data_IF_569397996197
#
_entry.id   IF_569397996197
#
_cell.length_a   1.000
_cell.length_b   1.000
_cell.length_c   1.000
_cell.angle_alpha   90.00
_cell.angle_beta   90.00
_cell.angle_gamma   90.00
#
_symmetry.space_group_name_H-M   'P 1'
#
loop_
_entity.id
_entity.type
_entity.pdbx_description
1 polymer ?
#
# COMPACT_ATOMS: atom_id res chain seq x y z
N UNK A 1 -18.28 -0.72 22.40
CA UNK A 1 -18.02 -2.04 23.45
C UNK A 1 -16.72 -2.72 22.53
N UNK A 2 -16.10 -3.18 22.77
CA UNK A 2 -14.83 -3.34 24.08
C UNK A 2 -13.44 -2.56 24.13
N UNK A 3 -13.28 -1.82 24.74
CA UNK A 3 -11.76 -1.23 24.80
C UNK A 3 -10.64 -2.48 25.65
N UNK A 4 -9.67 -2.70 25.16
CA UNK A 4 -8.42 -3.09 25.71
C UNK A 4 -7.22 -1.89 25.94
N UNK A 5 -6.93 -1.59 27.16
CA UNK A 5 -5.47 -0.88 27.24
C UNK A 5 -5.15 -1.37 28.29
N UNK A 6 -3.82 -1.88 27.86
CA UNK A 6 -3.09 -2.43 29.00
C UNK A 6 -1.95 -1.69 29.92
N UNK A 7 -2.17 -2.01 31.54
CA UNK A 7 -1.52 -0.63 32.11
C UNK A 7 -0.48 -1.62 33.06
N UNK A 8 0.78 -1.50 32.77
CA UNK A 8 1.92 -2.31 33.44
C UNK A 8 1.79 -1.88 34.60
N UNK A 9 1.87 -2.53 35.92
CA UNK A 9 1.96 -2.41 37.31
C UNK A 9 3.12 -3.21 37.69
N UNK A 10 4.29 -2.29 38.30
CA UNK A 10 5.06 -2.41 39.22
C UNK A 10 4.95 -3.24 40.59
N UNK A 11 5.28 -4.46 40.69
CA UNK A 11 5.08 -4.48 42.27
C UNK A 11 6.66 -5.08 43.07
N UNK A 12 7.75 -4.83 43.40
CA UNK A 12 8.34 -4.79 44.17
C UNK A 12 8.42 -5.69 45.54
N UNK A 13 8.56 -7.52 45.71
CA UNK A 13 8.96 -7.42 47.03
C UNK A 13 9.74 -8.83 47.43
N UNK A 14 10.77 -8.25 48.19
CA UNK A 14 11.67 -9.30 48.51
C UNK A 14 11.49 -10.14 49.13
N UNK A 15 12.10 -11.79 48.96
CA UNK A 15 12.50 -12.29 50.47
C UNK A 15 13.90 -13.34 49.77
N UNK A 16 14.71 -13.09 50.81
CA UNK A 16 16.09 -14.14 50.89
C UNK A 16 15.69 -15.11 51.03
N UNK A 17 16.16 -16.20 50.69
CA UNK A 17 16.19 -17.81 51.70
C UNK A 17 17.52 -18.17 50.86
N UNK A 18 18.46 -19.13 51.90
CA UNK A 18 19.62 -19.71 51.50
C UNK A 18 19.19 -20.92 51.40
N UNK A 19 19.60 -21.89 50.28
CA UNK A 19 19.93 -22.90 50.37
C UNK A 19 20.63 -23.59 49.93
N UNK A 20 22.05 -24.38 49.62
CA UNK A 20 22.69 -25.41 49.03
C UNK A 20 22.58 -25.60 47.67
N UNK A 21 23.93 -25.62 47.11
CA UNK A 21 24.31 -26.12 46.01
C UNK A 21 24.41 -27.54 45.89
N UNK A 22 23.34 -28.18 44.98
CA UNK A 22 23.76 -29.63 44.29
C UNK A 22 23.89 -29.14 42.89
N UNK A 23 25.63 -29.57 42.19
CA UNK A 23 25.46 -29.75 41.08
C UNK A 23 24.52 -30.67 39.95
N UNK A 24 23.86 -30.11 39.51
CA UNK A 24 23.44 -30.67 38.56
C UNK A 24 24.07 -29.96 37.07
N UNK A 25 25.04 -30.45 36.33
CA UNK A 25 25.09 -30.08 34.82
C UNK A 25 23.98 -30.43 33.84
N UNK A 26 22.94 -29.41 33.87
CA UNK A 26 22.28 -28.97 32.64
C UNK A 26 22.72 -28.45 31.81
N UNK A 27 22.99 -29.54 30.76
CA UNK A 27 23.52 -29.20 29.29
C UNK A 27 22.63 -27.93 28.59
N UNK A 28 22.64 -26.71 28.70
CA UNK A 28 22.00 -25.84 27.88
C UNK A 28 22.42 -26.30 26.73
N UNK A 29 21.20 -27.64 25.93
CA UNK A 29 21.15 -27.08 24.45
C UNK A 29 20.77 -25.99 23.72
N UNK A 30 21.48 -24.73 23.74
CA UNK A 30 21.45 -23.78 23.25
C UNK A 30 20.99 -23.76 21.67
N UNK A 31 19.20 -24.29 21.46
CA UNK A 31 18.97 -25.05 20.21
C UNK A 31 18.54 -23.39 19.39
N UNK A 32 20.00 -22.70 19.04
CA UNK A 32 19.91 -21.64 18.32
C UNK A 32 18.91 -22.09 17.46
N UNK A 33 17.79 -21.65 17.24
CA UNK A 33 16.94 -21.33 15.87
C UNK A 33 17.40 -20.27 14.87
N UNK A 34 18.44 -20.92 14.26
CA UNK A 34 18.87 -20.30 12.76
C UNK A 34 17.82 -20.04 11.87
N UNK A 35 17.19 -18.81 12.02
CA UNK A 35 16.33 -18.60 10.69
C UNK A 35 16.91 -18.76 10.03
N UNK A 36 16.46 -20.20 9.36
CA UNK A 36 17.08 -20.70 8.06
C UNK A 36 16.82 -19.62 6.66
N UNK A 37 17.92 -18.95 6.63
CA UNK A 37 18.15 -17.98 5.15
C UNK A 37 16.94 -18.43 4.10
N UNK A 38 15.78 -18.00 3.76
CA UNK A 38 15.10 -18.29 2.22
C UNK A 38 16.14 -18.87 1.51
N UNK A 39 16.01 -19.18 0.76
CA UNK A 39 16.58 -19.91 -0.58
C UNK A 39 16.07 -18.96 -1.62
N UNK A 40 16.67 -18.32 -2.34
CA UNK A 40 16.23 -17.16 -3.29
C UNK A 40 16.38 -18.44 -4.64
N UNK A 41 17.06 -19.32 -4.56
CA UNK A 41 17.22 -19.93 -5.89
C UNK A 41 16.05 -20.33 -6.64
N UNK A 42 14.92 -20.25 -6.83
CA UNK A 42 13.63 -20.96 -7.39
C UNK A 42 13.23 -19.15 -8.25
N UNK A 43 13.39 -18.40 -7.42
CA UNK A 43 12.96 -16.61 -7.65
C UNK A 43 14.17 -16.14 -8.98
N UNK A 44 15.67 -16.37 -8.20
CA UNK A 44 16.40 -16.15 -9.37
C UNK A 44 16.64 -16.98 -10.30
N UNK A 45 16.26 -18.04 -10.29
CA UNK A 45 16.35 -18.66 -12.02
C UNK A 45 15.04 -18.20 -12.49
N UNK A 46 13.79 -17.94 -11.79
CA UNK A 46 12.69 -17.67 -13.05
C UNK A 46 13.12 -16.05 -13.67
N UNK A 47 13.49 -15.09 -12.45
CA UNK A 47 14.31 -13.76 -13.63
C UNK A 47 15.11 -14.17 -14.64
N UNK A 48 16.21 -15.09 -14.70
CA UNK A 48 17.35 -15.12 -15.28
C UNK A 48 16.36 -16.09 -16.32
N UNK A 49 15.24 -16.77 -16.46
CA UNK A 49 14.71 -17.79 -17.52
C UNK A 49 14.15 -16.66 -18.41
N UNK A 50 13.70 -15.48 -17.46
CA UNK A 50 12.80 -14.14 -17.84
C UNK A 50 13.61 -12.98 -18.60
N UNK A 51 15.06 -13.37 -18.99
CA UNK A 51 16.19 -12.48 -19.49
C UNK A 51 16.75 -11.34 -18.56
N UNK A 52 17.05 -11.49 -17.43
CA UNK A 52 17.71 -10.80 -16.57
C UNK A 52 19.29 -11.52 -16.87
N UNK A 53 20.31 -10.50 -16.27
CA UNK A 53 21.61 -11.04 -16.44
C UNK A 53 21.57 -11.60 -15.32
N UNK A 54 21.99 -12.77 -14.86
CA UNK A 54 22.46 -13.80 -14.13
C UNK A 54 23.27 -13.04 -12.95
N UNK A 55 24.38 -12.62 -13.32
CA UNK A 55 25.61 -11.81 -12.76
C UNK A 55 24.66 -10.63 -11.77
N UNK A 56 23.70 -10.05 -12.09
CA UNK A 56 22.90 -9.10 -11.75
C UNK A 56 22.10 -9.52 -10.70
N UNK A 57 21.38 -10.62 -10.70
CA UNK A 57 20.13 -11.27 -10.06
C UNK A 57 21.04 -11.52 -9.04
N UNK A 58 21.94 -12.27 -9.04
CA UNK A 58 23.23 -13.16 -7.95
C UNK A 58 23.61 -12.14 -7.17
N UNK A 59 24.09 -11.20 -7.35
CA UNK A 59 24.30 -9.68 -6.99
C UNK A 59 23.59 -9.43 -5.76
N UNK A 60 22.22 -8.95 -6.35
CA UNK A 60 21.53 -8.68 -5.73
C UNK A 60 20.34 -9.78 -4.61
N UNK A 61 20.43 -10.25 -4.87
CA UNK A 61 20.15 -11.68 -3.90
C UNK A 61 20.91 -12.43 -2.58
N UNK A 62 21.99 -12.30 -2.86
CA UNK A 62 23.06 -12.17 -1.92
C UNK A 62 23.31 -10.55 -1.07
N UNK A 63 22.66 -10.32 -1.10
CA UNK A 63 23.05 -8.84 -0.39
C UNK A 63 22.55 -9.41 1.46
N UNK A 64 23.08 -8.61 2.25
CA UNK A 64 22.72 -9.19 3.75
C UNK A 64 21.40 -8.82 3.88
N UNK A 65 21.08 -7.39 3.54
CA UNK A 65 20.03 -7.03 3.71
C UNK A 65 18.70 -7.41 2.57
N UNK A 66 18.73 -8.41 2.19
CA UNK A 66 17.91 -9.36 1.33
C UNK A 66 17.22 -10.24 2.11
N UNK A 67 15.74 -9.82 2.66
CA UNK A 67 15.10 -10.68 4.06
C UNK A 67 13.65 -11.26 3.21
N UNK A 68 13.23 -12.17 3.44
CA UNK A 68 12.51 -12.91 3.31
C UNK A 68 11.13 -12.83 4.60
N UNK A 69 10.28 -12.41 3.89
CA UNK A 69 8.88 -11.88 4.87
C UNK A 69 7.46 -12.81 4.32
N UNK A 70 7.47 -13.17 4.94
CA UNK A 70 6.13 -14.41 4.98
C UNK A 70 4.84 -13.63 5.03
N UNK A 71 4.54 -12.53 5.72
CA UNK A 71 3.79 -11.83 6.51
C UNK A 71 2.61 -11.12 5.51
N UNK A 72 3.33 -10.73 4.30
CA UNK A 72 2.48 -9.81 3.34
C UNK A 72 1.50 -11.03 2.51
N UNK A 73 2.07 -12.12 2.43
CA UNK A 73 1.39 -13.27 1.77
C UNK A 73 0.34 -13.62 3.00
N UNK A 74 0.77 -14.24 3.85
CA UNK A 74 -0.15 -14.66 4.66
C UNK A 74 -1.48 -13.05 5.01
N UNK A 75 -1.29 -12.05 5.13
CA UNK A 75 -2.04 -11.08 5.36
C UNK A 75 -3.19 -11.02 4.10
N UNK A 76 -2.62 -11.18 3.11
CA UNK A 76 -3.21 -11.61 1.46
C UNK A 76 -4.29 -12.64 1.51
N UNK A 77 -3.38 -13.84 1.66
CA UNK A 77 -4.82 -14.55 1.71
C UNK A 77 -5.76 -14.66 2.89
N UNK A 78 -5.26 -14.34 3.99
CA UNK A 78 -6.45 -13.81 5.16
C UNK A 78 -7.38 -12.64 4.79
N UNK A 79 -7.46 -12.14 3.87
CA UNK A 79 -8.17 -11.21 3.64
C UNK A 79 -8.81 -12.28 2.58
N UNK A 80 -8.37 -12.82 1.74
CA UNK A 80 -9.14 -13.32 0.24
C UNK A 80 -9.94 -14.40 1.14
N UNK A 81 -9.31 -15.38 1.80
CA UNK A 81 -10.32 -16.28 2.28
C UNK A 81 -11.61 -16.18 3.13
N UNK A 82 -10.94 -14.63 3.94
CA UNK A 82 -12.48 -14.04 4.86
C UNK A 82 -13.56 -13.09 3.97
N UNK A 83 -12.90 -13.27 2.77
CA UNK A 83 -13.85 -12.44 2.03
C UNK A 83 -15.06 -13.29 1.74
N UNK A 84 -16.59 -13.12 1.44
CA UNK A 84 -17.52 -14.10 1.22
C UNK A 84 -17.42 -14.09 -0.64
N UNK A 85 -17.94 -14.72 -0.91
CA UNK A 85 -17.46 -15.03 -2.37
C UNK A 85 -18.35 -14.22 -3.26
N UNK A 86 -19.01 -13.49 -2.82
CA UNK A 86 -20.07 -12.51 -3.35
C UNK A 86 -20.05 -11.42 -2.44
N UNK A 87 -19.61 -10.29 -2.50
CA UNK A 87 -20.25 -9.00 -2.21
C UNK A 87 -21.09 -8.31 -3.21
N UNK A 88 -22.52 -8.26 -2.90
CA UNK A 88 -23.22 -7.19 -4.22
C UNK A 88 -22.33 -5.72 -4.42
N UNK A 89 -22.15 -5.54 -5.47
CA UNK A 89 -21.78 -4.21 -5.62
C UNK A 89 -23.17 -3.64 -5.22
N UNK A 90 -22.74 -2.80 -3.68
CA UNK A 90 -24.43 -2.13 -3.33
C UNK A 90 -24.61 -0.84 -4.13
N UNK A 91 -25.73 -0.93 -4.77
CA UNK A 91 -26.34 0.26 -5.77
C UNK A 91 -26.77 1.22 -4.97
N UNK A 92 -26.86 1.41 -3.49
CA UNK A 92 -27.34 2.02 -2.53
C UNK A 92 -26.48 3.82 -2.93
N UNK A 93 -27.04 4.58 -2.66
CA UNK A 93 -26.68 6.06 -2.60
C UNK A 93 -25.76 5.97 -2.07
N UNK A 94 -25.24 7.30 -2.09
CA UNK A 94 -23.84 7.52 -1.58
C UNK A 94 -24.11 8.10 0.06
N UNK A 95 -24.14 7.26 0.89
CA UNK A 95 -24.08 7.75 2.76
C UNK A 95 -22.95 8.07 3.59
N UNK A 96 -22.85 9.44 4.14
CA UNK A 96 -21.94 9.64 4.51
C UNK A 96 -21.06 8.78 5.75
N UNK A 97 -22.25 7.70 6.17
CA UNK A 97 -21.70 6.69 7.24
C UNK A 97 -20.78 5.75 6.95
N UNK A 98 -20.60 5.60 5.37
CA UNK A 98 -19.57 4.61 4.72
C UNK A 98 -18.39 5.40 4.38
N UNK A 99 -17.73 5.89 5.27
CA UNK A 99 -16.63 6.92 5.01
C UNK A 99 -15.51 6.41 6.51
N UNK A 100 -14.25 6.89 5.88
CA UNK A 100 -13.11 6.76 7.48
C UNK A 100 -13.26 7.90 7.50
N UNK A 101 -13.86 8.29 8.93
CA UNK A 101 -13.94 9.85 9.41
C UNK A 101 -12.82 10.36 10.24
N UNK A 102 -11.51 9.83 10.04
CA UNK A 102 -10.48 9.93 10.45
C UNK A 102 -10.00 11.54 9.23
N UNK A 103 -10.36 11.18 8.21
CA UNK A 103 -9.48 11.55 6.87
C UNK A 103 -10.68 13.01 6.87
N UNK A 104 -12.27 13.18 7.40
CA UNK A 104 -12.42 14.67 7.68
C UNK A 104 -12.54 15.28 8.83
N UNK A 105 -11.58 14.61 9.69
CA UNK A 105 -11.29 15.80 10.83
C UNK A 105 -10.80 17.13 10.24
N UNK A 106 -10.98 18.39 10.81
CA UNK A 106 -10.94 19.49 10.55
C UNK A 106 -9.53 19.57 10.56
N UNK A 107 -8.38 19.05 11.27
CA UNK A 107 -7.19 19.13 11.15
C UNK A 107 -6.75 18.17 10.01
N UNK A 108 -7.08 17.55 9.20
CA UNK A 108 -6.14 17.08 8.31
C UNK A 108 -7.10 17.57 6.88
N UNK A 109 -7.99 18.31 7.02
CA UNK A 109 -8.92 19.41 5.40
C UNK A 109 -8.02 20.62 5.84
N UNK A 110 -7.84 20.69 6.90
CA UNK A 110 -6.36 21.85 6.89
C UNK A 110 -5.75 21.87 6.36
N UNK A 111 -4.94 20.98 6.62
CA UNK A 111 -3.31 19.97 5.91
C UNK A 111 -3.84 20.22 4.29
N UNK A 112 -4.71 19.40 4.38
CA UNK A 112 -5.26 19.38 2.58
C UNK A 112 -5.38 20.44 1.83
N UNK A 113 -6.02 21.58 2.54
CA UNK A 113 -6.10 23.06 1.86
C UNK A 113 -4.66 23.55 1.81
N UNK A 114 -3.88 23.76 3.02
CA UNK A 114 -2.74 23.90 2.83
C UNK A 114 -1.98 23.61 1.70
N UNK A 115 -2.32 22.10 1.45
CA UNK A 115 -0.94 21.64 0.09
C UNK A 115 -1.70 21.89 -1.16
N UNK A 116 -3.10 22.01 -1.34
CA UNK A 116 -3.76 22.54 -2.29
C UNK A 116 -3.30 23.94 -2.68
N UNK A 117 -2.83 25.08 -1.67
CA UNK A 117 -2.45 26.34 -1.73
C UNK A 117 -0.60 26.61 -2.40
N UNK A 118 0.01 25.70 -1.76
CA UNK A 118 1.15 25.41 -1.72
C UNK A 118 1.58 24.86 -3.48
N UNK A 119 0.81 24.31 -3.83
CA UNK A 119 0.77 23.05 -4.83
C UNK A 119 -0.12 23.87 -6.17
N UNK A 120 -0.38 25.46 -5.80
CA UNK A 120 -1.82 25.39 -6.90
C UNK A 120 -1.33 25.36 -8.26
N UNK A 121 -0.17 26.39 -8.90
CA UNK A 121 0.03 26.30 -9.60
C UNK A 121 -0.06 24.13 -10.67
N UNK A 122 0.95 23.74 -10.43
CA UNK A 122 0.54 22.12 -10.85
C UNK A 122 -1.17 21.72 -11.16
N UNK A 123 -1.42 22.33 -9.51
CA UNK A 123 -3.07 21.31 -9.39
C UNK A 123 -3.81 22.26 -10.73
N UNK A 124 -3.55 23.67 -11.03
CA UNK A 124 -4.46 24.21 -11.79
C UNK A 124 -4.13 23.85 -13.15
N UNK A 125 -3.08 23.41 -13.64
CA UNK A 125 -2.73 22.99 -14.58
C UNK A 125 -3.10 21.50 -14.54
N UNK A 126 -3.18 20.84 -13.67
CA UNK A 126 -3.50 19.52 -13.54
C UNK A 126 -5.11 19.30 -14.07
N UNK A 127 -6.11 20.40 -13.36
CA UNK A 127 -7.32 20.51 -13.00
C UNK A 127 -7.43 20.71 -15.07
N UNK A 128 -7.15 21.21 -15.61
CA UNK A 128 -7.57 21.93 -17.08
C UNK A 128 -6.62 20.92 -18.00
N UNK A 129 -5.77 19.87 -17.84
CA UNK A 129 -5.20 19.17 -18.39
C UNK A 129 -5.90 17.66 -18.37
N UNK A 130 -6.34 17.47 -17.27
CA UNK A 130 -6.64 16.04 -17.11
C UNK A 130 -8.63 16.13 -16.92
N UNK A 131 -8.98 17.25 -17.04
CA UNK A 131 -10.55 17.72 -15.91
C UNK A 131 -10.30 17.17 -15.19
N UNK A 132 -10.02 16.65 -14.05
CA UNK A 132 -10.21 16.03 -12.90
C UNK A 132 -10.16 17.33 -11.60
N UNK A 133 -10.83 17.64 -10.87
CA UNK A 133 -10.23 19.09 -9.88
C UNK A 133 -9.73 18.38 -9.49
N UNK A 134 -8.74 19.42 -9.10
CA UNK A 134 -7.42 19.45 -8.15
C UNK A 134 -7.86 19.17 -6.63
N UNK A 135 -9.19 18.75 -5.77
CA UNK A 135 -9.36 18.63 -4.78
C UNK A 135 -9.72 16.92 -4.89
N UNK A 136 -10.38 16.42 -5.69
CA UNK A 136 -10.28 14.85 -5.96
C UNK A 136 -8.48 14.32 -5.99
N UNK A 137 -7.96 15.20 -6.61
CA UNK A 137 -6.25 14.49 -6.64
C UNK A 137 -5.95 14.31 -5.22
N UNK A 138 -5.81 15.83 -4.65
CA UNK A 138 -5.00 16.13 -3.03
C UNK A 138 -5.96 15.21 -2.13
N UNK A 139 -7.10 14.85 -2.55
CA UNK A 139 -8.22 13.62 -1.60
C UNK A 139 -7.62 12.26 -1.49
N UNK A 140 -7.23 12.22 -2.82
CA UNK A 140 -6.26 11.20 -3.19
C UNK A 140 -5.24 10.73 -2.51
N UNK A 141 -4.09 11.59 -2.47
CA UNK A 141 -3.23 11.94 -1.98
C UNK A 141 -2.98 11.56 -0.59
N UNK A 142 -4.04 12.78 0.01
CA UNK A 142 -4.53 12.44 1.76
C UNK A 142 -4.79 11.49 2.27
N UNK A 143 -5.45 10.24 1.44
CA UNK A 143 -6.04 9.26 2.02
C UNK A 143 -4.70 8.02 1.65
N UNK A 144 -4.06 8.15 0.62
CA UNK A 144 -2.72 6.87 0.14
C UNK A 144 -1.30 7.46 1.48
N UNK A 145 -0.94 8.42 1.39
CA UNK A 145 0.22 8.69 2.23
C UNK A 145 0.23 9.83 3.05
N UNK A 146 -1.25 10.43 3.43
CA UNK A 146 -1.29 11.63 4.30
C UNK A 146 -0.41 13.17 4.01
N UNK A 147 -1.16 13.20 2.11
CA UNK A 147 -0.27 14.32 1.57
C UNK A 147 1.21 13.94 1.40
N UNK A 148 2.01 12.78 1.17
CA UNK A 148 3.34 12.21 1.27
C UNK A 148 3.94 12.13 2.80
N UNK A 149 3.42 12.20 3.80
CA UNK A 149 4.01 11.86 5.20
C UNK A 149 4.22 10.11 5.08
N UNK A 150 3.78 9.53 4.78
CA UNK A 150 3.43 8.07 4.86
C UNK A 150 4.03 7.46 3.40
N UNK A 151 4.83 7.27 2.91
CA UNK A 151 4.91 5.92 1.62
C UNK A 151 5.06 4.84 1.97
N UNK A 152 4.98 4.57 3.28
CA UNK A 152 4.99 2.84 3.74
C UNK A 152 6.53 2.85 4.55
N UNK A 153 6.32 1.79 5.23
CA UNK A 153 7.24 1.46 6.05
C UNK A 153 8.56 0.40 5.64
N UNK A 154 7.71 -0.69 4.45
CA UNK A 154 8.57 -1.63 4.32
C UNK A 154 9.45 -1.32 2.85
N UNK A 155 10.13 -2.39 2.51
CA UNK A 155 11.14 -1.97 1.38
C UNK A 155 9.93 -3.10 0.54
N UNK A 156 9.63 -2.37 -0.73
CA UNK A 156 9.10 -2.95 -2.07
C UNK A 156 9.48 -3.73 -2.63
N UNK A 157 10.82 -3.63 -2.51
CA UNK A 157 11.58 -5.66 -2.91
C UNK A 157 11.12 -6.46 -1.90
N UNK A 158 11.63 -6.20 -0.88
CA UNK A 158 11.19 -7.46 0.13
C UNK A 158 9.57 -8.19 0.42
N UNK A 159 9.15 -7.07 -0.14
CA UNK A 159 7.37 -7.42 -0.10
C UNK A 159 7.58 -8.20 -1.35
N UNK A 160 7.14 -8.08 -2.70
CA UNK A 160 7.30 -8.40 -3.64
C UNK A 160 7.74 -9.79 -4.12
N UNK A 161 9.30 -9.73 -3.55
CA UNK A 161 10.04 -10.62 -3.89
C UNK A 161 9.60 -11.87 -2.64
N UNK A 162 9.42 -11.87 -1.74
CA UNK A 162 8.83 -12.91 -0.76
C UNK A 162 7.11 -13.06 -1.42
N UNK A 163 6.56 -12.30 -1.80
CA UNK A 163 5.41 -13.17 -1.98
C UNK A 163 5.61 -13.70 -3.31
N UNK A 164 6.85 -13.15 -4.52
CA UNK A 164 6.44 -14.53 -5.52
C UNK A 164 7.35 -15.29 -4.93
N UNK A 165 8.34 -15.38 -3.81
CA UNK A 165 8.91 -17.09 -3.68
C UNK A 165 7.30 -17.30 -2.98
N UNK A 166 6.45 -17.32 -2.16
CA UNK A 166 5.50 -17.61 -1.49
C UNK A 166 4.57 -18.55 -2.88
N UNK A 167 5.03 -19.70 -3.42
CA UNK A 167 4.27 -20.06 -4.55
C UNK A 167 3.13 -21.63 -3.84
N UNK A 168 4.06 -22.02 -2.79
CA UNK A 168 2.95 -22.71 -1.68
C UNK A 168 2.65 -21.82 -0.66
N UNK A 169 0.88 -22.62 -0.77
CA UNK A 169 0.43 -22.00 0.82
C UNK A 169 0.86 -22.66 2.01
N UNK A 170 1.29 -23.72 1.72
CA UNK A 170 2.30 -24.26 2.93
C UNK A 170 3.38 -23.36 3.91
N UNK A 171 3.77 -22.19 3.19
CA UNK A 171 4.82 -21.43 3.39
C UNK A 171 4.26 -20.52 4.07
N UNK A 172 3.54 -20.00 3.97
CA UNK A 172 2.54 -19.07 5.08
C UNK A 172 1.07 -19.79 5.62
N UNK A 173 0.67 -21.21 6.10
CA UNK A 173 -0.16 -21.71 6.09
C UNK A 173 -0.61 -21.30 7.60
N UNK A 174 0.30 -21.58 8.89
CA UNK A 174 0.30 -21.02 9.90
C UNK A 174 0.24 -19.67 10.31
N UNK A 175 0.32 -18.79 9.81
CA UNK A 175 0.57 -16.98 9.83
C UNK A 175 -1.07 -16.88 9.39
N UNK A 176 -1.61 -17.70 8.99
CA UNK A 176 -3.15 -17.51 8.57
C UNK A 176 -3.69 -17.79 9.55
N UNK A 177 -4.59 -17.22 10.47
CA UNK A 177 -5.43 -17.46 11.71
C UNK A 177 -7.00 -18.74 11.73
N UNK A 178 -6.20 -19.04 13.07
CA UNK A 178 -7.07 -20.83 13.02
C UNK A 178 -8.51 -20.30 12.59
N UNK A 179 -9.34 -21.03 11.83
CA UNK A 179 -10.65 -21.38 11.68
C UNK A 179 -10.84 -20.56 10.02
N UNK A 180 -10.10 -20.38 9.54
CA UNK A 180 -9.77 -19.33 8.56
C UNK A 180 -9.93 -20.04 7.01
N UNK A 181 -9.26 -21.47 7.64
CA UNK A 181 -8.82 -22.86 6.48
C UNK A 181 -9.68 -23.76 7.26
N UNK A 182 -10.42 -24.49 6.27
CA UNK A 182 -11.51 -25.39 6.14
C UNK A 182 -11.80 -26.35 5.06
N UNK A 183 -11.49 -27.58 5.21
CA UNK A 183 -11.96 -28.86 4.06
C UNK A 183 -11.81 -28.15 2.72
N UNK A 184 -13.53 -27.08 2.78
CA UNK A 184 -13.98 -26.39 1.94
C UNK A 184 -13.28 -25.57 0.93
N UNK A 185 -12.17 -24.95 1.53
CA UNK A 185 -11.75 -23.50 0.58
C UNK A 185 -10.21 -23.82 0.64
N UNK A 186 -9.75 -25.01 0.75
CA UNK A 186 -8.24 -24.97 0.88
C UNK A 186 -7.65 -25.26 -0.25
N UNK A 187 -8.39 -25.85 -1.39
CA UNK A 187 -8.03 -25.94 -2.39
C UNK A 187 -8.01 -24.58 -3.57
N UNK A 188 -8.80 -23.28 -2.78
CA UNK A 188 -9.03 -22.03 -3.28
C UNK A 188 -8.14 -21.25 -2.71
N UNK A 189 -7.70 -21.42 -1.54
CA UNK A 189 -6.31 -21.23 -1.05
C UNK A 189 -5.08 -21.36 -1.76
N UNK A 190 -4.85 -22.38 -2.18
CA UNK A 190 -3.48 -23.06 -2.93
C UNK A 190 -3.93 -22.19 -4.20
N UNK A 191 -4.42 -22.43 -4.89
CA UNK A 191 -4.73 -21.78 -6.14
C UNK A 191 -4.52 -19.75 -6.11
N UNK A 192 -5.15 -19.71 -4.50
CA UNK A 192 -5.63 -18.37 -4.79
C UNK A 192 -3.49 -17.58 -4.28
N UNK A 193 -3.04 -18.28 -3.79
CA UNK A 193 -1.58 -18.33 -3.46
C UNK A 193 -0.88 -17.78 -4.52
N UNK A 194 -0.74 -19.39 -5.43
CA UNK A 194 -0.39 -19.25 -6.69
C UNK A 194 -0.21 -17.72 -7.58
N UNK A 195 -1.51 -17.89 -7.66
CA UNK A 195 -2.01 -16.15 -8.47
C UNK A 195 -1.22 -15.09 -7.58
N UNK A 196 -1.18 -15.36 -6.54
CA UNK A 196 -1.06 -13.65 -6.13
C UNK A 196 0.68 -13.90 -5.76
N UNK A 197 1.34 -15.27 -5.49
CA UNK A 197 2.72 -15.07 -6.36
C UNK A 197 3.29 -14.83 -7.76
N UNK A 198 2.63 -15.09 -8.34
CA UNK A 198 2.69 -15.31 -10.10
C UNK A 198 2.22 -13.16 -10.40
N UNK A 199 1.41 -12.52 -9.43
CA UNK A 199 1.18 -11.10 -9.53
C UNK A 199 2.04 -10.26 -8.81
N UNK A 200 3.07 -11.10 -7.74
CA UNK A 200 3.52 -10.35 -7.31
C UNK A 200 5.27 -10.43 -7.73
N UNK A 201 5.26 -11.36 -8.83
CA UNK A 201 6.16 -11.33 -9.25
C UNK A 201 6.52 -10.97 -10.92
N UNK A 202 5.19 -10.06 -11.38
CA UNK A 202 5.16 -9.41 -12.28
C UNK A 202 5.77 -8.03 -11.55
N UNK A 203 4.94 -7.76 -10.78
CA UNK A 203 4.98 -5.98 -9.88
C UNK A 203 6.75 -6.20 -9.63
N UNK A 204 7.21 -7.47 -8.90
CA UNK A 204 8.77 -7.28 -9.01
C UNK A 204 9.57 -6.74 -9.89
N UNK A 205 9.26 -7.45 -11.40
CA UNK A 205 9.84 -7.16 -12.82
C UNK A 205 9.75 -5.33 -13.03
N UNK A 206 8.44 -5.03 -12.92
CA UNK A 206 8.37 -3.76 -12.46
C UNK A 206 9.26 -2.95 -11.93
N UNK A 207 9.23 -3.25 -10.45
CA UNK A 207 9.59 -2.83 -9.51
C UNK A 207 11.53 -2.06 -9.95
N UNK A 208 11.60 -3.26 -10.46
CA UNK A 208 13.30 -3.45 -10.73
C UNK A 208 13.95 -2.67 -12.25
N UNK A 209 12.76 -3.10 -13.00
CA UNK A 209 12.66 -1.73 -14.38
C UNK A 209 12.89 -0.06 -13.71
N UNK A 210 11.95 -0.40 -12.86
CA UNK A 210 11.26 1.33 -11.96
C UNK A 210 12.75 1.81 -11.43
N UNK A 211 13.45 0.97 -11.08
CA UNK A 211 14.34 1.00 -10.15
C UNK A 211 15.58 1.29 -10.86
N UNK A 212 16.02 0.79 -12.68
CA UNK A 212 16.85 0.74 -13.64
C UNK A 212 16.66 2.06 -14.46
N UNK A 213 15.20 2.49 -14.77
CA UNK A 213 14.87 3.57 -15.43
C UNK A 213 15.27 4.98 -14.43
N UNK A 214 14.75 5.56 -13.25
CA UNK A 214 15.45 6.03 -12.23
C UNK A 214 17.38 5.91 -11.28
N UNK A 215 17.65 5.31 -11.87
CA UNK A 215 19.18 4.79 -11.03
C UNK A 215 18.96 4.78 -9.31
N UNK A 216 18.09 4.27 -9.16
CA UNK A 216 18.12 3.83 -7.51
C UNK A 216 17.94 2.27 -6.89
N UNK A 217 18.54 1.99 -6.61
CA UNK A 217 18.72 1.01 -5.30
C UNK A 217 17.42 0.10 -5.04
N UNK A 218 16.65 -0.92 -5.57
CA UNK A 218 15.87 -1.51 -5.85
C UNK A 218 15.29 -1.14 -3.88
N UNK A 219 16.16 -2.13 -3.65
CA UNK A 219 15.94 -2.21 -2.22
C UNK A 219 16.29 -0.92 -1.07
N UNK A 220 16.53 0.34 -1.86
CA UNK A 220 16.13 1.34 -0.92
C UNK A 220 14.59 2.00 -0.88
N UNK A 221 13.89 1.85 -2.12
CA UNK A 221 12.46 2.16 -2.57
C UNK A 221 11.38 1.36 -1.04
N UNK A 222 11.04 2.41 -0.47
CA UNK A 222 9.94 2.44 0.22
C UNK A 222 8.65 2.21 -0.62
N UNK A 223 7.63 0.93 0.50
CA UNK A 223 6.65 0.50 -0.45
C UNK A 223 5.56 0.26 0.79
N UNK A 224 4.59 -0.12 0.42
CA UNK A 224 3.14 -0.67 1.13
C UNK A 224 3.15 -1.72 1.85
N UNK A 225 2.36 -2.87 2.68
CA UNK A 225 2.53 -4.10 2.63
C UNK A 225 2.15 -4.80 1.67
N UNK A 226 1.86 -4.38 0.34
CA UNK A 226 1.99 -5.24 -0.99
C UNK A 226 2.68 -4.59 -1.95
N UNK A 227 3.89 -3.83 -1.64
CA UNK A 227 4.39 -3.32 -2.78
C UNK A 227 4.45 -2.26 -3.33
N UNK A 228 3.21 -1.44 -2.94
CA UNK A 228 2.66 0.14 -3.61
C UNK A 228 3.68 0.85 -3.23
N UNK A 229 4.43 1.71 -4.02
CA UNK A 229 5.24 2.77 -3.86
C UNK A 229 4.89 4.30 -4.57
N UNK A 230 5.69 4.95 -4.13
CA UNK A 230 5.57 6.76 -3.97
C UNK A 230 4.26 7.14 -3.25
N UNK A 231 4.30 8.85 -3.84
CA UNK A 231 2.91 9.55 -2.87
C UNK A 231 1.85 9.16 -3.39
N UNK A 232 1.41 8.37 -4.34
CA UNK A 232 0.33 8.50 -4.75
C UNK A 232 0.09 6.45 -4.78
N UNK A 233 1.03 5.73 -4.13
CA UNK A 233 0.53 4.28 -3.98
C UNK A 233 0.45 3.43 -5.03
N UNK A 234 1.10 3.66 -5.75
CA UNK A 234 1.00 2.92 -7.59
C UNK A 234 1.97 1.64 -6.90
N UNK A 235 1.25 0.53 -7.92
CA UNK A 235 1.94 -0.96 -7.74
C UNK A 235 3.24 -0.21 -9.21
N UNK A 236 3.97 -0.98 -9.12
CA UNK A 236 5.29 -0.77 -9.94
C UNK A 236 4.47 -0.66 -11.09
N UNK A 237 3.73 -1.79 -12.08
CA UNK A 237 3.16 -1.83 -13.07
C UNK A 237 2.35 -0.58 -13.54
N UNK A 238 1.73 0.07 -12.41
CA UNK A 238 0.96 1.10 -12.83
C UNK A 238 1.57 2.53 -12.91
N UNK A 239 3.04 2.44 -12.82
CA UNK A 239 3.93 3.71 -13.21
C UNK A 239 3.88 3.36 -14.58
N UNK A 240 4.40 2.37 -15.14
CA UNK A 240 4.80 2.19 -16.86
C UNK A 240 2.69 2.73 -17.25
N UNK A 241 1.54 2.21 -17.17
CA UNK A 241 0.39 2.42 -17.53
C UNK A 241 -0.11 3.72 -17.28
N UNK A 242 0.72 4.64 -16.10
CA UNK A 242 -0.16 5.74 -15.79
C UNK A 242 0.55 7.03 -15.62
N UNK A 243 1.96 6.57 -15.06
CA UNK A 243 3.13 7.53 -14.78
C UNK A 243 3.32 8.76 -15.82
N UNK A 244 3.53 9.88 -15.20
CA UNK A 244 3.72 10.97 -15.58
C UNK A 244 5.40 11.88 -15.45
N UNK A 245 6.06 11.67 -16.16
CA UNK A 245 7.16 12.84 -15.93
C UNK A 245 6.71 14.22 -16.48
N UNK A 246 6.38 14.92 -15.12
CA UNK A 246 5.82 15.90 -14.75
C UNK A 246 6.89 17.38 -15.04
N UNK A 247 7.86 16.68 -14.30
CA UNK A 247 9.31 17.78 -14.27
C UNK A 247 10.34 17.98 -15.49
N UNK A 248 9.99 16.63 -16.07
CA UNK A 248 10.88 16.77 -17.39
C UNK A 248 11.68 15.78 -17.58
N UNK A 249 12.27 15.51 -16.48
CA UNK A 249 14.05 14.75 -16.02
C UNK A 249 14.04 13.54 -17.00
N UNK A 250 12.84 13.06 -17.40
CA UNK A 250 13.43 12.04 -18.72
C UNK A 250 12.89 10.38 -17.89
N UNK A 251 12.54 10.59 -16.62
CA UNK A 251 12.32 9.44 -15.69
C UNK A 251 11.10 10.08 -14.40
N UNK A 252 10.12 8.74 -14.26
CA UNK A 252 8.88 9.01 -13.81
C UNK A 252 9.33 8.96 -12.38
N UNK A 253 9.41 9.93 -11.21
CA UNK A 253 9.50 9.48 -9.88
C UNK A 253 8.54 9.98 -9.02
N UNK A 254 7.88 8.63 -8.49
CA UNK A 254 6.44 8.91 -8.10
C UNK A 254 6.75 9.08 -6.53
N UNK A 255 7.77 9.99 -6.11
CA UNK A 255 8.49 10.54 -4.69
C UNK A 255 8.48 11.81 -5.30
N UNK A 256 8.02 12.63 -6.30
CA UNK A 256 8.15 13.77 -6.50
C UNK A 256 7.11 14.37 -6.61
N UNK A 257 6.52 15.26 -6.19
CA UNK A 257 5.33 15.71 -6.08
C UNK A 257 4.67 15.79 -7.57
N UNK A 258 5.24 16.70 -8.46
CA UNK A 258 4.86 17.01 -9.66
C UNK A 258 4.68 15.71 -10.26
N UNK A 259 5.12 15.11 -10.31
CA UNK A 259 5.09 13.59 -11.68
C UNK A 259 3.72 12.70 -10.40
N UNK A 260 3.96 12.14 -9.21
CA UNK A 260 2.99 11.91 -8.44
C UNK A 260 1.48 12.58 -8.12
N UNK A 261 1.42 14.14 -8.56
CA UNK A 261 0.43 14.81 -8.42
C UNK A 261 -0.42 14.29 -10.22
N UNK A 262 0.65 14.34 -11.45
CA UNK A 262 0.20 13.93 -12.51
C UNK A 262 -0.63 12.62 -12.93
N UNK A 263 0.29 11.81 -12.39
CA UNK A 263 0.14 10.10 -11.92
C UNK A 263 -1.27 9.93 -11.40
N UNK A 264 -1.66 10.76 -10.70
CA UNK A 264 -3.10 10.24 -10.47
C UNK A 264 -3.91 11.22 -11.16
N UNK A 265 -3.85 12.35 -11.21
CA UNK A 265 -4.97 12.51 -12.24
C UNK A 265 -4.54 11.83 -13.51
N UNK A 266 -4.09 11.26 -13.95
CA UNK A 266 -3.88 10.79 -15.52
C UNK A 266 -4.47 9.63 -15.27
N UNK A 267 -4.06 8.65 -14.39
CA UNK A 267 -4.87 7.39 -13.76
C UNK A 267 -6.46 7.86 -13.94
N UNK A 268 -6.80 8.47 -13.34
CA UNK A 268 -8.48 8.86 -13.19
C UNK A 268 -9.25 9.30 -14.38
N UNK A 269 -8.50 9.88 -15.20
CA UNK A 269 -8.64 10.11 -16.69
C UNK A 269 -8.67 9.25 -17.98
N UNK A 270 -7.73 8.40 -17.52
CA UNK A 270 -7.82 7.43 -18.57
C UNK A 270 -8.52 6.35 -17.77
N UNK A 271 -8.65 5.88 -16.58
CA UNK A 271 -9.79 5.08 -16.25
C UNK A 271 -11.81 5.95 -16.36
N UNK A 272 -11.52 6.91 -17.32
CA UNK A 272 -12.92 7.45 -17.60
C UNK A 272 -13.17 8.74 -16.60
N UNK A 273 -12.64 9.47 -15.77
CA UNK A 273 -13.02 10.77 -15.73
C UNK A 273 -12.62 11.65 -16.77
N UNK A 274 -14.08 12.33 -16.75
CA UNK A 274 -14.29 13.45 -18.04
C UNK A 274 -14.66 14.79 -17.34
N UNK A 275 -14.63 15.79 -18.71
CA UNK A 275 -14.97 17.05 -17.34
C UNK A 275 -16.08 17.59 -17.53
N UNK A 276 -17.54 16.85 -17.48
CA UNK A 276 -18.76 16.55 -17.49
C UNK A 276 -19.19 15.12 -16.58
N UNK A 277 -18.03 14.44 -15.76
CA UNK A 277 -18.90 13.56 -15.22
C UNK A 277 -19.61 13.35 -14.63
N UNK A 278 -20.94 12.87 -14.42
CA UNK A 278 -22.07 12.37 -13.30
C UNK A 278 -21.52 12.07 -11.89
N UNK A 279 -21.89 12.58 -11.20
CA UNK A 279 -21.46 12.30 -9.61
C UNK A 279 -21.74 10.83 -9.37
N UNK A 280 -22.74 10.11 -9.99
CA UNK A 280 -22.66 8.56 -9.60
C UNK A 280 -21.64 7.77 -10.80
N UNK A 281 -20.86 8.37 -11.59
CA UNK A 281 -19.77 7.97 -12.29
C UNK A 281 -18.57 8.08 -11.40
N UNK A 282 -18.86 9.00 -11.10
CA UNK A 282 -16.93 9.69 -10.08
C UNK A 282 -16.90 8.58 -9.10
N UNK A 283 -17.66 8.10 -8.84
CA UNK A 283 -17.35 6.86 -7.71
C UNK A 283 -16.78 6.24 -7.99
N UNK A 284 -17.49 5.68 -9.33
CA UNK A 284 -16.32 4.23 -10.09
C UNK A 284 -15.84 4.44 -10.50
N UNK A 285 -14.99 5.20 -11.06
CA UNK A 285 -13.75 6.26 -11.33
C UNK A 285 -12.76 6.13 -10.18
N UNK A 286 -13.21 6.41 -9.19
CA UNK A 286 -12.25 6.39 -7.74
C UNK A 286 -12.46 4.67 -7.55
N UNK A 287 -13.42 4.33 -7.56
CA UNK A 287 -12.89 2.34 -7.03
C UNK A 287 -11.96 1.82 -7.96
N UNK A 288 -11.74 2.06 -9.13
CA UNK A 288 -10.72 1.87 -9.77
C UNK A 288 -9.17 1.87 -9.46
N UNK A 289 -9.42 3.12 -8.52
CA UNK A 289 -8.00 3.11 -7.65
C UNK A 289 -8.15 2.44 -6.76
N UNK A 290 -9.01 1.90 -6.07
CA UNK A 290 -8.97 1.09 -5.17
C UNK A 290 -10.31 0.55 -4.74
N UNK A 291 -10.29 -1.14 -4.83
CA UNK A 291 -11.81 -1.75 -5.18
C UNK A 291 -12.34 -1.37 -3.50
N UNK A 292 -12.88 -0.52 -3.10
CA UNK A 292 -13.14 -0.66 -2.22
C UNK A 292 -14.28 0.92 -1.71
N UNK A 293 -15.54 0.54 -1.62
CA UNK A 293 -16.82 1.84 -1.42
C UNK A 293 -16.61 2.81 -0.62
N UNK A 294 -15.98 2.24 0.76
CA UNK A 294 -15.62 3.20 1.47
C UNK A 294 -14.44 4.24 1.43
N UNK A 295 -13.38 3.01 0.84
CA UNK A 295 -12.52 4.37 0.36
C UNK A 295 -12.86 5.53 -0.71
N UNK A 296 -13.68 5.45 -2.16
CA UNK A 296 -14.33 5.96 -2.98
C UNK A 296 -14.95 7.24 -2.02
N UNK A 297 -15.68 6.60 -1.49
CA UNK A 297 -16.52 7.81 -0.73
C UNK A 297 -16.18 8.12 0.49
N UNK A 298 -15.20 8.33 1.09
CA UNK A 298 -14.11 8.85 1.83
C UNK A 298 -13.28 9.86 0.75
N UNK A 299 -12.71 9.61 -0.28
CA UNK A 299 -12.13 10.44 -0.96
C UNK A 299 -12.60 11.42 -1.72
N UNK A 300 -14.34 11.09 -1.72
CA UNK A 300 -14.96 12.45 -2.64
C UNK A 300 -15.94 13.43 -1.60
N UNK A 301 -15.95 12.72 -0.46
CA UNK A 301 -16.47 13.46 1.35
C UNK A 301 -15.29 14.59 1.60
N UNK A 302 -13.78 14.02 1.24
CA UNK A 302 -12.78 15.23 1.51
C UNK A 302 -12.86 15.92 0.65
N UNK A 303 -13.00 16.05 -0.87
CA UNK A 303 -13.02 16.57 -1.84
C UNK A 303 -14.33 17.99 -2.13
N UNK A 304 -15.47 17.20 -1.55
CA UNK A 304 -16.49 18.12 -1.28
C UNK A 304 -16.28 18.88 -0.26
N UNK A 305 -15.52 18.67 1.01
CA UNK A 305 -15.19 19.47 1.93
C UNK A 305 -14.20 20.70 1.50
N UNK A 306 -13.03 20.32 0.19
CA UNK A 306 -12.34 20.99 0.10
C UNK A 306 -13.02 22.22 -0.73
N UNK A 307 -14.18 21.75 -1.24
CA UNK A 307 -14.73 22.72 -2.74
C UNK A 307 -15.65 24.00 -1.82
N UNK A 308 -15.91 23.03 -0.75
CA UNK A 308 -17.37 23.97 0.11
C UNK A 308 -16.88 25.41 0.74
N UNK A 309 -15.46 25.35 0.85
CA UNK A 309 -15.16 26.85 1.81
C UNK A 309 -14.47 27.86 0.59
N UNK A 310 -14.49 27.54 -1.03
CA UNK A 310 -15.20 28.37 -1.63
C UNK A 310 -15.98 28.82 -1.95
N UNK A 311 -16.96 28.53 -1.64
CA UNK A 311 -18.60 29.15 -2.13
C UNK A 311 -18.68 29.83 -0.52
N UNK A 312 -18.55 29.79 0.58
CA UNK A 312 -18.45 30.63 1.61
C UNK A 312 -17.61 32.20 1.29
N UNK A 313 -16.50 32.05 0.80
CA UNK A 313 -15.94 33.28 0.74
C UNK A 313 -16.02 33.73 -0.38
N UNK A 314 -16.90 33.35 -1.29
CA UNK A 314 -17.41 34.10 -3.22
C UNK A 314 -19.00 35.04 -2.78
N UNK A 315 -19.77 34.58 -1.59
CA UNK A 315 -20.73 35.12 -1.58
C UNK A 315 -20.28 36.00 -0.68
N UNK A 316 -19.31 36.21 0.29
CA UNK A 316 -19.40 37.34 1.27
C UNK A 316 -18.02 39.02 0.37
N UNK A 317 -18.11 38.16 -0.73
CA UNK A 317 -17.29 39.65 -1.60
C UNK A 317 -18.47 40.13 -2.28
N UNK A 318 -20.36 39.71 -2.44
CA UNK A 318 -20.84 40.38 -3.39
C UNK A 318 -22.13 40.83 -2.89
N UNK A 319 -21.99 41.15 -1.48
CA UNK A 319 -22.67 42.26 -0.70
C UNK A 319 -22.04 43.00 -0.10
N UNK A 320 -21.46 44.52 -0.83
CA UNK A 320 -21.41 45.97 -0.82
C UNK A 320 -21.49 46.28 -1.51
#
# INVERSE_FOLDING_TARGET
MTKYSILYGFILMGRVLRMTAVGSLIGIFLFSCGAMAADWSPLMKRLIDDGYEEKSVQALFSRNDVQFDPEPMAMKMNELLRLPSRYPVSSRPYVIRDVHKRYLRSDMINRARAYLERNRATLDHISRTYCVPKEVVVSILLVETHLGANTGKRKAFHVLSSMALSTDFEQVRSLVPAGTIHNGNEEYARKRCREKSDWAYNELKYLLEYSRINNTDPLSIPGSIYGAIGLCQFMPSNVFLYGVDADGKGSIDLFSTPDALNSIANYLHLNGWKCRIERKNRRQVVMTYNHSQVYANTVLAVADRLQAKKRVRGRSSRTT
#
